data_IF_238066844009
#
_entry.id   IF_238066844009
#
_cell.length_a   1.000
_cell.length_b   1.000
_cell.length_c   1.000
_cell.angle_alpha   90.00
_cell.angle_beta   90.00
_cell.angle_gamma   90.00
#
_symmetry.space_group_name_H-M   'P 1'
#
loop_
_entity.id
_entity.type
_entity.pdbx_description
1 polymer ?
#
# COMPACT_ATOMS: atom_id res chain seq x y z
N UNK A 1 11.61 -11.29 12.76
CA UNK A 1 10.30 -10.14 12.98
C UNK A 1 9.68 -10.28 11.49
N UNK A 2 8.03 -9.87 12.18
CA UNK A 2 7.79 -9.73 10.91
C UNK A 2 7.49 -8.84 9.61
N UNK A 3 6.98 -8.97 8.61
CA UNK A 3 7.45 -8.40 7.55
C UNK A 3 5.76 -8.27 6.77
N UNK A 4 5.54 -6.79 6.44
CA UNK A 4 4.67 -7.11 5.66
C UNK A 4 4.53 -5.96 4.29
N UNK A 5 3.89 -5.82 2.98
CA UNK A 5 3.58 -5.46 2.20
C UNK A 5 3.32 -4.14 2.31
N UNK A 6 3.94 -2.75 1.41
CA UNK A 6 3.27 -1.71 1.19
C UNK A 6 3.25 -0.90 -0.12
N UNK A 7 2.16 -0.57 -0.32
CA UNK A 7 2.71 -0.10 -1.67
C UNK A 7 1.89 1.92 -1.46
N UNK A 8 2.79 2.21 -1.83
CA UNK A 8 2.46 4.21 -2.31
C UNK A 8 1.68 4.21 -3.57
N UNK A 9 0.69 4.26 -4.06
CA UNK A 9 -0.44 4.59 -4.74
C UNK A 9 -0.23 6.02 -5.54
N UNK A 10 -0.82 5.79 -6.63
CA UNK A 10 -0.02 6.94 -7.67
C UNK A 10 -0.52 8.43 -7.30
N UNK A 11 -1.83 8.17 -6.50
CA UNK A 11 -2.01 9.74 -6.14
C UNK A 11 -1.08 10.06 -5.17
N UNK A 12 -0.60 9.25 -4.49
CA UNK A 12 0.26 9.96 -3.38
C UNK A 12 1.32 10.33 -4.05
N UNK A 13 2.09 9.84 -4.84
CA UNK A 13 3.36 9.47 -5.71
C UNK A 13 3.22 10.66 -6.52
N UNK A 14 2.35 10.67 -7.62
CA UNK A 14 1.83 11.83 -8.13
C UNK A 14 2.12 13.64 -7.42
N UNK A 15 2.00 13.31 -6.31
CA UNK A 15 2.10 14.56 -5.32
C UNK A 15 2.99 14.63 -3.88
N UNK A 16 4.22 13.84 -4.56
CA UNK A 16 5.47 13.74 -4.61
C UNK A 16 5.23 13.98 -2.65
N UNK A 17 4.61 12.86 -2.21
CA UNK A 17 4.52 12.41 -0.78
C UNK A 17 5.29 10.89 -0.40
N UNK A 18 5.99 10.62 -1.27
CA UNK A 18 6.60 9.34 -0.92
C UNK A 18 7.93 9.43 0.54
N UNK A 19 8.80 10.39 0.20
CA UNK A 19 9.32 11.26 1.57
C UNK A 19 8.71 10.92 2.89
N UNK A 20 7.07 11.93 2.72
CA UNK A 20 6.36 12.22 4.05
C UNK A 20 5.49 10.67 4.54
N UNK A 21 5.09 9.57 3.71
CA UNK A 21 4.77 8.58 3.90
C UNK A 21 5.83 7.57 4.73
N UNK A 22 7.33 7.77 3.89
CA UNK A 22 8.65 6.50 4.35
C UNK A 22 8.68 7.19 5.98
N UNK A 23 8.59 8.49 6.03
CA UNK A 23 8.98 9.20 7.08
C UNK A 23 8.20 8.59 8.63
N UNK A 24 6.87 8.82 8.46
CA UNK A 24 5.81 7.57 9.08
C UNK A 24 5.76 6.65 9.58
N UNK A 25 6.29 5.21 8.53
CA UNK A 25 6.71 4.22 8.52
C UNK A 25 7.96 4.39 9.71
N UNK A 26 8.70 4.78 9.25
CA UNK A 26 9.46 4.93 10.50
C UNK A 26 9.57 5.20 11.62
N UNK A 27 9.26 6.48 11.90
CA UNK A 27 8.90 6.94 13.35
C UNK A 27 8.10 6.16 13.91
N UNK A 28 6.88 4.93 13.58
CA UNK A 28 6.63 4.33 14.11
C UNK A 28 7.35 2.68 14.11
N UNK A 29 8.78 2.76 13.76
CA UNK A 29 9.27 1.61 14.51
C UNK A 29 9.08 0.24 13.25
N UNK A 30 8.66 1.00 12.09
CA UNK A 30 9.01 -0.27 11.09
C UNK A 30 10.45 0.42 9.82
N UNK A 31 11.02 -0.29 9.88
CA UNK A 31 12.38 -0.42 8.87
C UNK A 31 11.67 -0.92 7.51
N UNK A 32 12.40 0.23 6.55
CA UNK A 32 12.30 -0.14 5.27
C UNK A 32 13.16 -1.35 4.86
N UNK A 33 12.92 -2.43 4.67
CA UNK A 33 13.73 -3.75 4.30
C UNK A 33 13.81 -3.67 2.62
N UNK A 34 12.85 -2.99 2.18
CA UNK A 34 13.02 -2.90 0.18
C UNK A 34 12.28 -2.04 -0.46
N UNK A 35 12.75 -1.45 -0.81
CA UNK A 35 11.53 -0.14 -1.80
C UNK A 35 12.02 -0.20 -2.72
N UNK A 36 10.92 -0.09 -4.09
CA UNK A 36 11.51 0.26 -5.32
C UNK A 36 10.33 1.19 -6.19
N UNK A 37 10.18 1.49 -6.97
CA UNK A 37 9.69 2.71 -7.74
C UNK A 37 9.14 1.69 -8.87
N UNK A 38 7.81 1.89 -9.07
CA UNK A 38 7.65 0.41 -10.58
C UNK A 38 6.63 1.39 -11.25
N UNK A 39 6.35 1.07 -12.37
CA UNK A 39 4.68 1.39 -13.33
C UNK A 39 3.87 0.29 -13.66
N UNK A 40 3.19 -0.18 -12.59
CA UNK A 40 2.40 -1.48 -13.15
C UNK A 40 2.06 -1.68 -14.64
N UNK A 41 2.17 -2.64 -15.17
CA UNK A 41 0.98 -2.99 -16.26
C UNK A 41 -0.30 -3.47 -15.80
N UNK A 42 -1.23 -3.62 -16.82
CA UNK A 42 -2.76 -3.73 -16.52
C UNK A 42 -2.56 -5.36 -16.13
N UNK A 43 -1.97 -6.35 -16.43
CA UNK A 43 -1.73 -7.75 -16.64
C UNK A 43 -1.19 -7.32 -15.06
N UNK A 44 -0.35 -7.35 -14.64
CA UNK A 44 0.11 -7.18 -13.14
C UNK A 44 -0.69 -6.58 -12.00
N UNK A 45 -1.35 -5.84 -12.29
CA UNK A 45 -2.79 -5.08 -11.47
C UNK A 45 -3.37 -6.19 -11.25
N UNK A 46 -3.93 -6.77 -12.51
CA UNK A 46 -5.02 -7.73 -12.61
C UNK A 46 -4.87 -9.55 -11.65
N UNK A 47 -3.42 -9.46 -11.97
CA UNK A 47 -2.92 -10.52 -11.00
C UNK A 47 -2.87 -10.01 -9.75
N UNK A 48 -2.10 -8.95 -8.78
CA UNK A 48 -2.20 -8.75 -7.73
C UNK A 48 -3.32 -8.69 -6.81
N UNK A 49 -4.66 -7.76 -7.88
CA UNK A 49 -5.82 -7.76 -7.19
C UNK A 49 -6.76 -9.18 -7.69
N UNK A 50 -6.52 -10.20 -7.89
CA UNK A 50 -6.96 -11.26 -8.54
C UNK A 50 -8.22 -11.78 -7.34
N UNK A 51 -7.93 -11.79 -6.44
CA UNK A 51 -8.76 -11.69 -5.05
C UNK A 51 -9.85 -11.46 -5.18
N UNK A 52 -10.33 -10.09 -5.82
CA UNK A 52 -11.14 -9.09 -6.16
C UNK A 52 -11.85 -9.27 -7.10
N UNK A 53 -11.32 -9.81 -8.39
CA UNK A 53 -11.55 -9.99 -9.59
C UNK A 53 -13.54 -9.94 -9.93
N UNK A 54 -14.30 -10.98 -8.84
CA UNK A 54 -15.64 -10.79 -9.06
C UNK A 54 -16.12 -9.46 -8.92
N UNK A 55 -15.66 -8.49 -8.22
CA UNK A 55 -16.44 -7.20 -7.50
C UNK A 55 -16.16 -6.41 -8.48
N UNK A 56 -17.33 -5.37 -8.18
CA UNK A 56 -17.79 -4.23 -9.52
C UNK A 56 -16.70 -3.36 -9.54
N UNK A 57 -15.59 -2.96 -8.47
CA UNK A 57 -14.90 -2.04 -8.49
C UNK A 57 -13.42 -2.48 -9.09
N UNK A 58 -13.79 -3.47 -9.75
CA UNK A 58 -12.16 -4.38 -9.36
C UNK A 58 -11.44 -3.91 -11.20
N UNK A 59 -12.35 -3.65 -12.02
CA UNK A 59 -11.50 -2.75 -13.56
C UNK A 59 -11.08 -1.52 -13.33
N UNK A 60 -11.67 -0.86 -12.44
CA UNK A 60 -11.61 0.59 -11.60
C UNK A 60 -10.12 0.26 -10.87
N UNK A 61 -10.27 0.02 -10.18
CA UNK A 61 -9.09 -0.52 -9.22
C UNK A 61 -7.58 -1.04 -10.19
N UNK A 62 -7.83 -1.73 -10.56
CA UNK A 62 -6.18 -1.92 -12.00
C UNK A 62 -5.93 -0.82 -12.85
N UNK A 63 -7.12 -0.15 -13.10
CA UNK A 63 -6.87 0.98 -14.35
C UNK A 63 -6.28 1.70 -13.42
N UNK A 64 -6.55 2.47 -12.41
CA UNK A 64 -6.28 3.34 -11.48
C UNK A 64 -4.58 3.35 -10.84
N UNK A 65 -4.17 1.98 -10.46
CA UNK A 65 -3.35 1.09 -9.97
C UNK A 65 -2.12 1.35 -11.14
N UNK A 66 -2.56 1.21 -12.65
CA UNK A 66 -1.45 1.43 -13.63
C UNK A 66 -1.63 2.22 -14.20
N UNK A 67 -2.27 3.67 -13.97
CA UNK A 67 -2.37 5.08 -14.08
C UNK A 67 -1.06 5.61 -14.02
N UNK A 68 0.35 5.27 -13.00
CA UNK A 68 1.11 6.06 -12.73
C UNK A 68 2.22 5.35 -12.27
N UNK A 69 3.25 5.54 -11.68
CA UNK A 69 4.57 4.81 -11.10
C UNK A 69 3.47 4.57 -9.56
N UNK A 70 3.93 3.83 -8.91
CA UNK A 70 3.47 3.27 -7.29
C UNK A 70 5.07 2.95 -6.57
N UNK A 71 5.10 3.03 -5.09
CA UNK A 71 6.27 2.52 -4.88
C UNK A 71 5.69 1.49 -3.99
N UNK A 72 6.35 0.38 -3.83
CA UNK A 72 6.12 -0.72 -3.30
C UNK A 72 7.44 -1.37 -2.59
N UNK A 73 7.17 -1.57 -1.09
CA UNK A 73 8.08 -1.96 0.02
C UNK A 73 7.76 -2.53 0.62
N UNK A 74 8.81 -3.51 1.36
CA UNK A 74 8.62 -3.95 2.10
C UNK A 74 9.47 -3.71 3.72
N UNK A 75 7.98 -3.75 4.46
CA UNK A 75 8.19 -3.02 6.26
C UNK A 75 8.61 -4.43 6.83
N UNK A 76 9.41 -4.01 7.76
CA UNK A 76 9.84 -5.28 8.78
C UNK A 76 9.36 -4.28 10.26
N UNK A 77 9.32 -5.19 10.90
CA UNK A 77 8.97 -4.68 12.82
C UNK A 77 8.20 -5.52 13.61
N UNK A 78 8.18 -5.57 14.69
CA UNK A 78 7.24 -6.57 15.58
C UNK A 78 5.82 -5.55 15.44
N UNK A 79 4.60 -6.92 14.79
CA UNK A 79 3.61 -7.20 14.37
C UNK A 79 3.20 -6.11 13.25
N UNK A 80 4.25 -5.90 12.44
CA UNK A 80 3.91 -5.24 11.31
C UNK A 80 3.00 -4.95 10.46
N UNK A 81 2.24 -6.44 10.47
CA UNK A 81 0.62 -6.50 9.07
C UNK A 81 -0.19 -5.03 10.24
N UNK A 82 -0.31 -5.78 11.53
CA UNK A 82 -1.53 -4.96 12.34
C UNK A 82 -0.74 -3.41 12.54
N UNK A 83 0.73 -3.46 12.83
CA UNK A 83 1.04 -2.00 12.91
C UNK A 83 0.79 -1.01 11.78
N UNK A 84 1.11 -1.51 10.51
CA UNK A 84 1.16 -1.47 9.30
C UNK A 84 -0.51 -0.61 9.18
N UNK A 85 -1.52 -1.43 8.90
CA UNK A 85 -2.92 -1.33 8.92
C UNK A 85 -2.98 0.08 10.58
N UNK A 86 -2.87 -0.28 11.70
CA UNK A 86 -3.04 0.95 12.26
C UNK A 86 -2.07 1.96 11.57
N UNK A 87 -1.35 2.31 11.42
CA UNK A 87 -0.73 3.55 10.73
C UNK A 87 -1.24 4.11 9.50
N UNK A 88 -1.88 3.01 8.38
CA UNK A 88 -2.47 3.44 7.46
C UNK A 88 -3.59 4.29 7.95
N UNK A 89 -4.38 3.65 8.74
CA UNK A 89 -5.69 4.35 9.27
C UNK A 89 -6.89 3.53 8.48
N UNK A 90 -8.56 3.79 8.11
CA UNK A 90 -9.76 3.15 7.72
C UNK A 90 -9.50 3.41 6.13
N UNK A 91 -9.78 2.28 5.71
CA UNK A 91 -10.02 2.58 4.04
C UNK A 91 -9.94 3.59 3.87
N UNK A 92 -11.60 4.05 4.15
CA UNK A 92 -12.14 5.26 3.80
C UNK A 92 -11.61 6.37 4.53
N UNK A 93 -10.73 7.62 3.64
CA UNK A 93 -10.15 8.82 4.68
C UNK A 93 -10.77 9.51 5.53
N UNK A 94 -12.61 9.92 5.11
CA UNK A 94 -12.74 10.35 6.12
C UNK A 94 -13.46 9.79 7.61
N UNK A 95 -12.99 8.09 7.74
CA UNK A 95 -13.21 7.34 8.49
C UNK A 95 -11.94 7.38 9.15
N UNK A 96 -10.84 7.60 9.16
CA UNK A 96 -9.49 7.54 9.08
C UNK A 96 -9.51 8.52 10.29
N UNK A 97 -8.75 8.17 11.29
CA UNK A 97 -8.23 8.91 12.76
C UNK A 97 -7.27 9.60 12.36
N UNK A 98 -7.30 10.82 13.11
CA UNK A 98 -6.61 11.67 13.03
C UNK A 98 -4.87 11.34 12.95
N UNK A 99 -3.94 11.62 12.00
CA UNK A 99 -2.56 11.60 12.03
C UNK A 99 -2.78 10.21 11.13
N UNK A 100 -3.26 9.37 11.04
CA UNK A 100 -3.14 8.17 10.09
C UNK A 100 -2.85 8.69 8.34
N UNK A 101 -2.07 8.17 7.51
CA UNK A 101 -1.71 8.15 6.44
C UNK A 101 -3.21 8.76 5.59
N UNK A 102 -4.24 7.74 5.70
CA UNK A 102 -5.46 8.13 4.56
C UNK A 102 -5.97 9.48 5.35
N UNK A 103 -5.86 9.39 6.70
CA UNK A 103 -6.42 11.37 7.11
C UNK A 103 -5.56 12.18 6.75
N UNK A 104 -4.11 11.80 6.76
CA UNK A 104 -3.30 13.19 6.39
C UNK A 104 -3.37 13.36 4.88
N UNK A 105 -3.07 12.40 4.28
CA UNK A 105 -3.60 12.38 2.39
C UNK A 105 -4.13 11.66 1.61
N UNK A 106 -5.05 11.21 2.41
CA UNK A 106 -6.17 10.51 1.17
C UNK A 106 -7.23 11.50 0.91
N UNK A 107 -7.50 11.32 -0.51
CA UNK A 107 -8.15 11.83 -1.08
C UNK A 107 -9.63 11.31 -1.14
N UNK A 108 -9.90 10.21 -1.44
CA UNK A 108 -11.51 9.25 -1.25
C UNK A 108 -10.96 8.07 -1.45
N UNK A 109 -11.76 6.98 -1.14
CA UNK A 109 -12.16 5.55 -0.90
C UNK A 109 -10.66 4.62 -1.86
N UNK A 110 -11.14 5.38 -2.98
CA UNK A 110 -10.00 4.58 -3.95
C UNK A 110 -8.91 5.67 -3.79
N UNK A 111 -8.68 6.48 -3.87
CA UNK A 111 -7.38 7.40 -4.08
C UNK A 111 -7.31 7.76 -2.10
N UNK A 112 -6.55 6.54 -1.82
CA UNK A 112 -6.60 6.68 -0.23
C UNK A 112 -5.09 6.09 -0.06
N UNK A 113 -4.09 6.60 -0.81
CA UNK A 113 -2.48 7.20 -0.51
C UNK A 113 -1.83 5.51 -0.70
N UNK A 114 -2.02 4.21 0.16
CA UNK A 114 -1.45 3.43 0.30
C UNK A 114 -2.15 2.36 0.53
N UNK A 115 -1.59 1.20 0.32
CA UNK A 115 -2.23 -0.58 0.11
C UNK A 115 -1.00 -0.92 1.35
N UNK A 116 -1.63 -1.73 2.48
CA UNK A 116 -0.66 -2.50 3.11
C UNK A 116 -1.65 -4.02 3.02
N UNK A 117 -0.73 -5.12 3.30
CA UNK A 117 -1.38 -6.63 3.49
C UNK A 117 -2.03 -6.58 4.63
N UNK A 118 -3.52 -7.30 4.75
CA UNK A 118 -4.21 -7.55 5.50
C UNK A 118 -3.95 -8.81 6.59
N UNK A 119 -3.36 -9.64 6.18
CA UNK A 119 -2.53 -10.45 7.22
C UNK A 119 -1.14 -11.21 6.69
N UNK A 120 -1.20 -12.03 7.85
CA UNK A 120 0.53 -12.66 7.15
C UNK A 120 0.98 -13.86 6.04
N UNK A 121 -0.27 -13.97 5.87
CA UNK A 121 -0.79 -14.93 4.87
C UNK A 121 -0.33 -14.37 3.58
N UNK A 122 -0.96 -13.13 3.36
CA UNK A 122 -1.03 -12.39 2.25
C UNK A 122 0.06 -11.40 2.51
N UNK A 123 0.50 -10.84 3.42
CA UNK A 123 1.66 -10.35 3.06
C UNK A 123 2.76 -11.28 2.20
N UNK A 124 2.90 -12.29 2.56
CA UNK A 124 3.56 -13.46 1.81
C UNK A 124 3.40 -13.62 0.17
N UNK A 125 2.44 -13.17 0.43
CA UNK A 125 2.18 -13.68 -1.18
C UNK A 125 2.48 -12.77 -2.19
N UNK A 126 2.06 -11.26 -1.52
CA UNK A 126 2.20 -9.87 -2.22
C UNK A 126 3.72 -9.06 -1.93
N UNK A 127 4.59 -9.34 -0.68
CA UNK A 127 5.93 -9.68 -0.97
C UNK A 127 6.65 -10.27 -2.02
N UNK A 128 6.13 -11.48 -2.39
CA UNK A 128 6.69 -12.99 -3.35
C UNK A 128 6.62 -11.93 -4.72
N UNK A 129 5.17 -11.48 -4.63
CA UNK A 129 4.77 -10.68 -6.11
C UNK A 129 5.67 -10.11 -6.34
N UNK A 130 6.11 -8.86 -5.90
CA UNK A 130 6.80 -7.22 -6.62
C UNK A 130 8.01 -8.41 -5.87
N UNK A 131 9.33 -8.59 -5.06
CA UNK A 131 10.69 -8.74 -4.31
C UNK A 131 10.89 -10.68 -4.64
N UNK A 132 10.25 -10.83 -5.41
CA UNK A 132 10.93 -12.29 -5.48
C UNK A 132 11.94 -12.54 -6.27
N UNK A 133 13.17 -13.38 -6.04
CA UNK A 133 14.03 -13.52 -5.87
C UNK A 133 14.11 -14.79 -7.40
#
# INVERSE_FOLDING_TARGET
MEKTLSIIKPDAVERNLIGQIVSIFEKNSLTINSIKKITLSKKMAEDFYFVHKAKPFFNDLCTYMCSGPVVVMVLEGDNAVIKNREIMGATNPKDASKGTIRNLYGISLDKNSVHGSDSKENAKIEIDFFFKE
#
